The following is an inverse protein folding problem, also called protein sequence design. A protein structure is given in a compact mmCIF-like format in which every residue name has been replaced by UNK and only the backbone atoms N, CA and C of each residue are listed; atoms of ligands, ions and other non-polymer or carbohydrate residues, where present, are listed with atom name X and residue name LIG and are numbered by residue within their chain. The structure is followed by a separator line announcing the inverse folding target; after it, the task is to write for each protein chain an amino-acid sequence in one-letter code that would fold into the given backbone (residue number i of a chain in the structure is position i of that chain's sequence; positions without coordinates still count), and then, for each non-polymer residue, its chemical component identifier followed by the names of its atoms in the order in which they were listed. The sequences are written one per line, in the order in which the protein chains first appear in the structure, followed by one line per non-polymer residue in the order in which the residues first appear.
data_IF_959662936153
#
_entry.id   IF_959662936153
#
_cell.length_a   1.000
_cell.length_b   1.000
_cell.length_c   1.000
_cell.angle_alpha   90.00
_cell.angle_beta   90.00
_cell.angle_gamma   90.00
#
_symmetry.space_group_name_H-M   'P 1'
#
loop_
_entity.id
_entity.type
_entity.pdbx_description
1 polymer ?
#
# COMPACT_ATOMS: atom_id res chain seq x y z
N UNK A 1 -10.55 24.17 2.67
CA UNK A 1 -9.07 22.98 2.08
C UNK A 1 -8.10 23.29 2.98
N UNK A 2 -7.62 22.28 4.54
CA UNK A 2 -7.02 22.69 5.39
C UNK A 2 -5.73 21.91 4.81
N UNK A 3 -4.10 22.40 4.18
CA UNK A 3 -3.62 21.46 3.76
C UNK A 3 -2.87 21.12 4.63
N UNK A 4 -2.78 21.33 6.13
CA UNK A 4 -1.98 20.89 7.53
C UNK A 4 -2.61 19.61 7.88
N UNK A 5 -4.48 18.91 7.33
CA UNK A 5 -4.59 17.87 7.58
C UNK A 5 -3.93 16.50 6.66
N UNK A 6 -3.24 16.95 5.93
CA UNK A 6 -2.36 16.21 4.71
C UNK A 6 -0.76 15.62 5.63
N UNK A 7 -0.25 16.43 6.54
CA UNK A 7 1.04 16.69 7.31
C UNK A 7 1.24 16.26 8.78
N UNK A 8 -0.19 15.89 9.34
CA UNK A 8 -0.14 15.50 10.53
C UNK A 8 -0.40 13.67 10.55
N UNK A 9 0.82 12.88 10.32
CA UNK A 9 0.27 11.80 11.28
C UNK A 9 -0.57 11.05 11.60
N UNK A 10 -1.73 10.96 10.99
CA UNK A 10 -2.98 9.93 10.93
C UNK A 10 -3.21 9.46 9.24
N UNK A 11 -2.95 8.54 8.89
CA UNK A 11 -2.73 7.64 8.02
C UNK A 11 -4.50 6.89 7.59
N UNK A 12 -5.09 7.27 9.06
CA UNK A 12 -6.39 6.62 9.20
C UNK A 12 -6.80 7.24 7.88
N UNK A 13 -7.33 8.29 7.30
CA UNK A 13 -8.03 9.32 6.38
C UNK A 13 -7.67 8.57 5.25
N UNK A 14 -6.57 8.57 4.98
CA UNK A 14 -6.00 7.93 3.98
C UNK A 14 -5.89 6.95 3.41
N UNK A 15 -5.82 5.90 4.43
CA UNK A 15 -6.01 4.22 4.20
C UNK A 15 -7.86 4.32 4.39
N UNK A 16 -8.98 5.42 5.01
CA UNK A 16 -9.97 5.00 4.58
C UNK A 16 -10.21 5.18 3.30
N UNK A 17 -9.73 6.19 2.51
CA UNK A 17 -9.96 6.35 0.97
C UNK A 17 -9.08 5.47 0.11
N UNK A 18 -8.16 4.74 0.58
CA UNK A 18 -7.76 3.73 -0.15
C UNK A 18 -8.69 2.50 -0.30
N UNK A 19 -9.42 1.95 0.56
CA UNK A 19 -10.20 1.05 0.86
C UNK A 19 -11.37 1.34 0.18
N UNK A 20 -11.98 2.24 -0.03
CA UNK A 20 -13.57 2.82 -0.68
C UNK A 20 -12.91 2.67 -2.33
N UNK A 21 -11.85 2.80 -3.27
CA UNK A 21 -10.71 3.16 -4.18
C UNK A 21 -11.45 1.55 -5.00
N UNK A 22 -11.59 1.66 -6.31
CA UNK A 22 -11.68 -0.07 -7.04
C UNK A 22 -10.22 0.17 -7.45
N UNK A 23 -9.49 0.75 -7.51
CA UNK A 23 -8.43 0.45 -8.01
C UNK A 23 -7.34 -0.04 -6.42
N UNK A 24 -7.67 -0.02 -5.62
CA UNK A 24 -7.31 -0.89 -4.29
C UNK A 24 -6.27 -2.23 -4.73
N UNK A 25 -6.68 -3.30 -4.82
CA UNK A 25 -6.04 -4.22 -5.30
C UNK A 25 -4.91 -3.88 -6.50
N UNK A 26 -5.49 -3.57 -7.77
CA UNK A 26 -4.23 -3.07 -9.07
C UNK A 26 -2.97 -2.08 -7.86
N UNK A 27 -3.56 -1.48 -7.15
CA UNK A 27 -2.35 -0.35 -5.90
C UNK A 27 -1.44 -1.52 -5.29
N UNK A 28 -1.98 -2.53 -4.48
CA UNK A 28 -1.67 -3.30 -3.79
C UNK A 28 -0.25 -4.22 -4.58
N UNK A 29 -1.01 -4.92 -6.07
CA UNK A 29 0.11 -5.23 -7.18
C UNK A 29 1.01 -5.03 -7.46
N UNK A 30 0.51 -2.79 -8.08
CA UNK A 30 2.06 -2.12 -8.82
C UNK A 30 2.70 -2.38 -7.40
N UNK A 31 2.57 -2.18 -5.67
CA UNK A 31 3.33 -1.80 -4.93
C UNK A 31 4.80 -2.84 -4.91
N UNK A 32 3.96 -4.38 -5.24
CA UNK A 32 4.99 -5.20 -4.92
C UNK A 32 5.66 -5.55 -6.50
N UNK A 33 5.55 -4.81 -7.65
CA UNK A 33 6.27 -4.92 -8.44
C UNK A 33 7.08 -3.76 -8.46
N UNK A 34 7.04 -2.76 -7.90
CA UNK A 34 7.67 -1.19 -7.87
C UNK A 34 8.71 -1.71 -6.81
N UNK A 35 10.28 -1.65 -7.60
CA UNK A 35 11.24 -1.83 -6.37
C UNK A 35 11.49 -0.87 -5.98
N UNK A 36 12.00 -0.48 -4.77
CA UNK A 36 11.55 0.35 -3.46
C UNK A 36 10.35 1.46 -3.21
N UNK A 37 9.35 0.66 -3.54
CA UNK A 37 7.77 1.09 -2.65
C UNK A 37 7.94 1.59 -1.71
N UNK A 38 7.45 2.36 -0.88
CA UNK A 38 7.88 3.53 0.13
C UNK A 38 5.92 4.06 0.02
N UNK A 39 5.75 4.93 1.17
CA UNK A 39 4.45 5.39 1.33
C UNK A 39 3.63 4.55 1.17
N UNK A 40 1.99 5.15 1.23
CA UNK A 40 0.56 4.54 1.62
C UNK A 40 0.49 3.93 0.17
N UNK A 41 0.29 2.46 0.01
CA UNK A 41 -0.59 1.72 -1.06
C UNK A 41 -1.51 0.71 -0.97
N UNK A 42 -2.69 1.04 -1.31
CA UNK A 42 -3.86 0.07 -0.77
C UNK A 42 -4.54 0.12 0.73
N UNK A 43 -4.52 1.28 0.98
CA UNK A 43 -4.21 1.50 2.63
C UNK A 43 -3.68 0.38 3.28
N UNK A 44 -2.27 0.31 2.98
CA UNK A 44 -1.06 -0.08 3.83
C UNK A 44 0.16 0.75 3.47
N UNK A 45 0.76 1.34 4.79
CA UNK A 45 1.94 1.75 4.63
C UNK A 45 2.76 0.89 4.33
N UNK A 46 4.03 1.06 3.80
CA UNK A 46 5.15 0.46 3.44
C UNK A 46 6.61 1.87 4.22
N UNK A 47 7.04 1.38 4.97
CA UNK A 47 8.71 2.29 6.09
C UNK A 47 9.27 1.91 4.48
N UNK A 48 10.34 2.97 4.57
CA UNK A 48 11.03 2.73 3.67
C UNK A 48 12.32 1.97 3.75
N UNK A 49 12.85 1.38 5.09
CA UNK A 49 13.73 0.49 5.64
C UNK A 49 12.71 -0.74 6.52
N UNK A 50 13.71 -1.68 6.90
CA UNK A 50 13.24 -2.53 8.44
C UNK A 50 12.26 -3.83 7.89
N UNK A 51 12.25 -4.68 9.24
CA UNK A 51 11.22 -5.69 8.82
C UNK A 51 9.63 -5.48 8.69
N UNK A 52 9.53 -4.19 9.18
CA UNK A 52 7.61 -3.73 8.90
C UNK A 52 7.49 -3.84 7.65
N UNK A 53 8.79 -3.13 6.30
CA UNK A 53 8.52 -3.28 5.33
C UNK A 53 7.97 -4.48 4.43
N UNK A 54 9.27 -5.56 4.64
CA UNK A 54 8.74 -6.63 4.68
C UNK A 54 6.97 -7.44 4.49
N UNK A 55 7.07 -7.20 6.15
CA UNK A 55 5.25 -7.33 6.56
C UNK A 55 4.66 -6.56 5.87
N UNK A 56 4.78 -5.37 5.29
CA UNK A 56 3.57 -4.45 4.59
C UNK A 56 3.48 -5.23 3.00
N UNK A 57 4.73 -5.64 2.41
CA UNK A 57 4.47 -6.23 1.03
C UNK A 57 3.57 -7.45 1.17
N UNK A 58 4.28 -8.64 2.05
CA UNK A 58 3.27 -9.50 2.10
C UNK A 58 1.90 -9.67 2.35
N UNK A 59 0.94 -8.36 3.07
CA UNK A 59 0.26 -7.92 3.12
C UNK A 59 -0.30 -7.54 2.24
N UNK A 60 0.41 -6.61 1.44
CA UNK A 60 -0.16 -6.07 -0.18
C UNK A 60 -0.17 -6.90 -1.53
N UNK A 61 0.86 -8.37 -1.27
CA UNK A 61 0.57 -9.51 -2.13
C UNK A 61 -0.69 -10.40 -1.56
N UNK A 62 -0.96 -10.75 -0.47
CA UNK A 62 -1.88 -11.72 -0.21
C UNK A 62 -3.19 -11.02 -0.13
N UNK A 63 -3.28 -9.28 -0.22
CA UNK A 63 -4.38 -8.59 -0.57
C UNK A 63 -5.09 -8.53 -2.13
N UNK A 64 -3.41 -8.69 -2.81
CA UNK A 64 -3.88 -8.69 -4.54
C UNK A 64 -4.23 -10.22 -4.89
N UNK A 65 -3.67 -10.83 -4.49
CA UNK A 65 -3.66 -12.26 -4.76
C UNK A 65 -5.31 -12.69 -4.27
N UNK A 66 -5.63 -12.74 -3.19
CA UNK A 66 -7.01 -13.25 -2.83
C UNK A 66 -8.23 -12.34 -3.60
N UNK A 67 -7.60 -11.08 -4.48
CA UNK A 67 -8.52 -10.86 -4.85
C UNK A 67 -8.28 -10.85 -6.87
N UNK A 68 -7.46 -11.89 -6.71
CA UNK A 68 -7.45 -12.40 -8.19
C UNK A 68 -6.08 -11.72 -9.47
N UNK A 69 -5.26 -10.26 -8.55
CA UNK A 69 -4.02 -9.92 -8.79
C UNK A 69 -3.15 -10.69 -8.25
N UNK A 70 -2.33 -11.25 -9.47
CA UNK A 70 -1.46 -12.18 -9.38
C UNK A 70 -0.05 -11.30 -9.27
N UNK A 71 0.84 -11.65 -7.98
CA UNK A 71 2.14 -10.83 -8.01
C UNK A 71 2.86 -11.29 -8.54
N UNK A 72 3.80 -10.94 -9.69
CA UNK A 72 5.04 -11.42 -9.78
C UNK A 72 6.31 -10.23 -8.99
N UNK A 73 6.72 -10.29 -7.97
CA UNK A 73 8.10 -10.16 -7.54
C UNK A 73 8.66 -9.59 -8.40
N UNK A 74 9.31 -8.80 -8.42
CA UNK A 74 10.56 -8.63 -9.72
C UNK A 74 12.01 -9.21 -8.45
N UNK A 75 12.24 -9.56 -8.33
CA UNK A 75 13.49 -10.16 -7.88
C UNK A 75 14.62 -9.20 -8.03
#
# INVERSE_FOLDING_TARGET
MDPDRWLDGTDAGAKELCRGCPRRWTSAQAACQTPGAVGLWAGVYIPPTGRARQFALRQLESLAELNGYSVRRVS
#
